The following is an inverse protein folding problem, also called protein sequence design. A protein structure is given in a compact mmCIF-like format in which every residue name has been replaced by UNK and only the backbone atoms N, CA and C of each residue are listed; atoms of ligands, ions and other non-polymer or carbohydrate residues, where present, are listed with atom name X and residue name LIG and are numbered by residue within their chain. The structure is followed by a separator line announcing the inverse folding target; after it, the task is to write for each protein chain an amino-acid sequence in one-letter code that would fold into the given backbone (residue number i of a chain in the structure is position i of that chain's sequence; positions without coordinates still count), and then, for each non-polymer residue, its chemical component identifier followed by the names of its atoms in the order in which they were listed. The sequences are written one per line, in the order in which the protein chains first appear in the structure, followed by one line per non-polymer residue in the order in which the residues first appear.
data_IF_657757766994
#
_entry.id   IF_657757766994
#
_cell.length_a   1.000
_cell.length_b   1.000
_cell.length_c   1.000
_cell.angle_alpha   90.00
_cell.angle_beta   90.00
_cell.angle_gamma   90.00
#
_symmetry.space_group_name_H-M   'P 1'
#
loop_
_entity.id
_entity.type
_entity.pdbx_description
1 polymer ?
#
# COMPACT_ATOMS: atom_id res chain seq x y z
N UNK A 1 10.20 17.14 20.78
CA UNK A 1 10.64 17.34 18.95
C UNK A 1 9.82 16.67 18.63
N UNK A 2 9.09 17.41 17.85
CA UNK A 2 7.99 16.67 16.32
C UNK A 2 8.42 16.01 16.04
N UNK A 3 8.14 14.84 15.96
CA UNK A 3 8.28 13.75 14.73
C UNK A 3 7.38 13.83 13.47
N UNK A 4 7.84 15.38 12.58
CA UNK A 4 7.29 15.15 11.72
C UNK A 4 7.62 14.77 9.95
N UNK A 5 8.32 14.21 10.50
CA UNK A 5 9.30 12.77 9.52
C UNK A 5 8.07 11.43 9.63
N UNK A 6 7.75 10.81 10.78
CA UNK A 6 6.74 10.43 11.37
C UNK A 6 5.37 10.27 10.62
N UNK A 7 4.92 11.52 10.66
CA UNK A 7 3.78 11.67 9.93
C UNK A 7 3.55 12.06 8.77
N UNK A 8 4.83 12.53 8.06
CA UNK A 8 4.65 12.19 7.06
C UNK A 8 5.38 11.14 5.80
N UNK A 9 5.92 10.21 6.40
CA UNK A 9 6.41 8.86 5.95
C UNK A 9 4.62 8.02 6.06
N UNK A 10 3.73 8.24 7.56
CA UNK A 10 2.59 7.67 7.31
C UNK A 10 1.98 7.97 6.11
N UNK A 11 1.70 9.47 6.48
CA UNK A 11 0.87 10.33 5.54
C UNK A 11 1.05 9.37 3.86
N UNK A 12 1.87 9.66 3.31
CA UNK A 12 2.48 8.94 1.64
C UNK A 12 2.48 7.68 1.51
N UNK A 13 2.68 7.13 2.86
CA UNK A 13 2.47 5.09 2.45
C UNK A 13 0.96 4.89 2.59
N UNK A 14 -0.33 5.51 3.40
CA UNK A 14 -1.77 5.26 3.86
C UNK A 14 -2.63 6.03 2.77
N UNK A 15 -1.81 7.06 1.45
CA UNK A 15 -2.77 8.19 0.75
C UNK A 15 -1.99 7.80 -0.60
N UNK A 16 -2.46 7.08 -1.27
CA UNK A 16 -2.07 6.81 -2.27
C UNK A 16 -2.79 6.46 -3.70
N UNK A 17 -3.10 7.29 -4.52
CA UNK A 17 -4.36 6.57 -5.53
C UNK A 17 -4.36 4.71 -6.05
N UNK A 18 -3.39 4.01 -5.77
CA UNK A 18 -3.41 2.53 -5.54
C UNK A 18 -4.16 1.77 -4.66
N UNK A 19 -4.40 2.59 -3.58
CA UNK A 19 -5.02 2.15 -2.40
C UNK A 19 -6.45 2.25 -2.06
N UNK A 20 -7.09 1.08 -1.97
CA UNK A 20 -8.90 1.11 -1.64
C UNK A 20 -9.10 2.16 -0.17
N UNK A 21 -9.90 2.44 -0.46
CA UNK A 21 -10.88 2.83 1.16
C UNK A 21 -11.77 2.47 1.40
N UNK A 22 -11.55 0.95 2.62
CA UNK A 22 -12.55 0.27 3.11
C UNK A 22 -13.80 1.08 3.57
N UNK A 23 -14.89 0.99 3.46
CA UNK A 23 -16.13 1.56 4.73
C UNK A 23 -16.92 0.56 4.62
N UNK A 24 -17.65 0.24 6.48
CA UNK A 24 -18.38 -0.07 6.96
C UNK A 24 -18.02 -1.80 7.01
N UNK A 25 -19.18 -2.96 6.55
CA UNK A 25 -18.58 -4.21 6.69
C UNK A 25 -18.06 -4.63 5.97
N UNK A 26 -17.12 -4.11 5.33
CA UNK A 26 -16.24 -4.39 4.11
C UNK A 26 -14.82 -4.07 4.81
N UNK A 27 -14.30 -3.20 5.29
CA UNK A 27 -13.18 -3.15 6.24
C UNK A 27 -12.83 -4.76 7.46
N UNK A 28 -11.95 -4.96 7.58
CA UNK A 28 -11.57 -5.90 8.21
C UNK A 28 -10.16 -5.65 8.73
N UNK A 29 -9.26 -5.94 10.05
CA UNK A 29 -8.16 -5.87 10.20
C UNK A 29 -7.12 -6.29 8.99
N UNK A 30 -7.04 -7.80 8.67
CA UNK A 30 -6.25 -7.65 7.28
C UNK A 30 -6.40 -6.60 6.36
N UNK A 31 -7.48 -6.15 6.23
CA UNK A 31 -7.56 -5.42 5.01
C UNK A 31 -7.14 -4.05 5.34
N UNK A 32 -7.36 -3.36 6.19
CA UNK A 32 -6.41 -2.70 6.89
C UNK A 32 -4.61 -2.27 7.23
N UNK A 33 -4.94 -3.73 7.41
CA UNK A 33 -3.26 -3.60 7.33
C UNK A 33 -2.82 -3.76 6.71
N UNK A 34 -3.11 -4.19 5.45
CA UNK A 34 -2.58 -4.00 3.21
C UNK A 34 -2.97 -3.06 3.04
N UNK A 35 -3.79 -2.05 3.57
CA UNK A 35 -4.13 -0.82 3.34
C UNK A 35 -3.14 0.44 3.25
N UNK A 36 -1.82 0.25 2.77
CA UNK A 36 -0.51 0.58 2.70
C UNK A 36 0.04 0.30 1.36
N UNK A 37 1.13 1.35 1.14
CA UNK A 37 2.61 1.52 0.21
C UNK A 37 3.74 1.12 0.67
N UNK A 38 4.29 0.24 0.00
CA UNK A 38 5.86 0.85 0.15
C UNK A 38 6.40 1.37 -0.93
N UNK A 39 7.37 1.92 -0.43
CA UNK A 39 7.93 3.10 -1.23
C UNK A 39 10.25 3.29 -1.32
N UNK A 40 10.19 3.35 -2.55
CA UNK A 40 11.67 3.09 -2.31
C UNK A 40 12.04 4.74 -2.34
N UNK A 41 12.30 5.17 -0.85
CA UNK A 41 13.26 6.31 -0.48
C UNK A 41 13.74 6.35 1.01
N UNK A 42 15.36 7.17 0.45
CA UNK A 42 15.86 7.39 2.09
C UNK A 42 16.12 6.34 2.56
N UNK A 43 15.95 4.82 2.11
CA UNK A 43 16.37 3.73 3.09
C UNK A 43 17.49 3.63 4.19
N UNK A 44 18.63 4.21 4.15
CA UNK A 44 19.04 4.38 5.26
C UNK A 44 18.98 5.09 6.26
N UNK A 45 18.31 6.09 5.85
CA UNK A 45 17.67 7.28 6.95
C UNK A 45 16.32 7.02 7.68
N UNK A 46 15.69 6.19 7.09
CA UNK A 46 14.65 6.16 7.89
C UNK A 46 14.53 4.10 8.47
N UNK A 47 15.78 3.52 8.26
CA UNK A 47 15.93 2.08 8.83
C UNK A 47 15.13 0.96 7.56
N UNK A 48 14.97 1.38 6.71
CA UNK A 48 13.98 0.95 5.94
C UNK A 48 12.47 0.91 6.10
N UNK A 49 11.97 2.24 6.89
CA UNK A 49 10.88 2.05 7.24
C UNK A 49 9.96 1.95 5.95
N UNK A 50 10.10 2.87 5.25
CA UNK A 50 9.36 3.16 3.54
C UNK A 50 9.53 2.04 3.25
N UNK A 51 10.18 1.30 2.83
CA UNK A 51 10.56 -0.03 2.08
C UNK A 51 9.84 -1.26 2.42
N UNK A 52 9.77 -1.02 3.52
CA UNK A 52 8.97 -2.06 4.93
C UNK A 52 7.93 -1.98 5.27
N UNK A 53 6.84 -1.00 5.15
CA UNK A 53 5.96 -0.91 6.02
C UNK A 53 4.77 -1.61 6.31
N UNK A 54 4.60 -1.89 5.30
CA UNK A 54 3.34 -3.31 4.81
C UNK A 54 3.58 -4.11 5.85
N UNK A 55 5.41 -5.01 6.03
CA UNK A 55 5.44 -5.85 6.71
C UNK A 55 5.15 -5.38 8.76
N UNK A 56 5.42 -4.38 8.98
CA UNK A 56 5.50 -3.57 10.17
C UNK A 56 3.62 -3.39 10.44
N UNK A 57 3.11 -3.59 9.63
CA UNK A 57 1.58 -3.70 10.03
C UNK A 57 1.08 -4.77 10.42
N UNK A 58 1.69 -5.62 9.64
CA UNK A 58 1.64 -7.22 9.69
C UNK A 58 1.64 -7.77 10.88
N UNK A 59 2.85 -7.43 10.99
CA UNK A 59 3.67 -7.68 12.59
C UNK A 59 4.79 -6.47 12.93
N UNK A 60 4.34 -5.88 13.61
CA UNK A 60 5.12 -4.71 14.40
C UNK A 60 6.22 -4.66 15.58
N UNK A 61 6.57 -6.32 16.08
CA UNK A 61 7.29 -6.65 16.83
C UNK A 61 8.73 -7.53 15.62
N UNK A 62 8.74 -7.47 14.71
CA UNK A 62 9.40 -7.63 13.74
C UNK A 62 10.80 -6.51 13.93
N UNK A 63 12.16 -7.07 14.15
CA UNK A 63 12.58 -5.85 14.13
C UNK A 63 13.27 -5.34 12.70
N UNK A 64 13.50 -4.72 12.74
CA UNK A 64 14.13 -3.73 11.28
C UNK A 64 15.31 -4.15 10.42
N UNK A 65 16.01 -5.41 11.25
CA UNK A 65 16.96 -5.92 10.64
C UNK A 65 16.69 -7.31 10.24
N UNK A 66 15.42 -7.50 10.05
CA UNK A 66 14.22 -8.35 9.34
C UNK A 66 13.66 -8.81 8.41
N UNK A 67 12.87 -6.92 8.64
CA UNK A 67 12.03 -6.51 8.09
C UNK A 67 12.24 -6.48 6.43
N UNK A 68 13.58 -6.44 5.96
CA UNK A 68 13.85 -6.93 4.44
C UNK A 68 12.94 -8.38 4.13
N UNK A 69 13.64 -9.05 5.03
CA UNK A 69 13.19 -10.54 4.71
C UNK A 69 11.86 -11.18 4.90
N UNK A 70 10.92 -10.48 5.73
CA UNK A 70 9.45 -10.38 6.24
C UNK A 70 8.33 -9.73 5.06
N UNK A 71 9.28 -8.80 4.52
CA UNK A 71 8.90 -8.02 3.12
C UNK A 71 8.76 -8.98 2.02
N UNK A 72 10.20 -9.70 1.88
CA UNK A 72 10.15 -10.40 0.60
C UNK A 72 9.32 -11.68 0.51
N UNK A 73 8.86 -12.33 2.26
CA UNK A 73 8.11 -13.62 2.06
C UNK A 73 6.48 -12.89 1.84
N UNK A 74 6.32 -11.49 2.10
CA UNK A 74 4.91 -11.28 2.13
C UNK A 74 4.61 -10.74 0.72
N UNK A 75 5.28 -10.15 -0.37
CA UNK A 75 5.92 -10.35 -1.75
C UNK A 75 5.10 -11.76 -2.46
N UNK A 76 5.98 -12.61 -1.89
CA UNK A 76 5.60 -14.14 -2.47
C UNK A 76 4.47 -14.29 -2.30
N UNK A 77 4.04 -13.81 -0.81
CA UNK A 77 2.14 -14.70 -0.52
C UNK A 77 1.06 -13.71 -1.50
N UNK A 78 1.72 -12.71 -1.43
CA UNK A 78 0.27 -11.12 -1.88
C UNK A 78 0.80 -11.57 -3.36
N UNK A 79 1.76 -11.50 -3.73
CA UNK A 79 1.92 -11.83 -5.49
C UNK A 79 1.48 -10.42 -6.09
N UNK A 80 0.48 -10.15 -7.03
CA UNK A 80 -0.11 -8.83 -7.88
C UNK A 80 -0.89 -8.59 -6.62
N UNK A 81 -1.51 -8.67 -5.33
CA UNK A 81 -1.97 -7.67 -4.04
C UNK A 81 -0.87 -6.40 -3.14
N UNK A 82 0.15 -7.17 -3.44
CA UNK A 82 1.65 -6.52 -2.84
C UNK A 82 1.36 -4.53 -3.39
N UNK A 83 1.50 -4.25 -2.43
CA UNK A 83 1.06 -2.51 -2.84
C UNK A 83 3.23 -2.40 -2.73
N UNK A 84 3.50 -1.45 -3.68
CA UNK A 84 5.52 -1.21 -3.93
C UNK A 84 5.05 0.57 -4.82
N UNK A 85 4.96 1.01 -4.72
CA UNK A 85 5.48 2.19 -5.56
C UNK A 85 6.67 2.83 -5.83
N UNK A 86 8.17 3.21 -6.65
CA UNK A 86 8.83 3.82 -6.67
C UNK A 86 8.10 5.30 -6.99
N UNK A 87 7.25 5.59 -7.47
CA UNK A 87 7.12 6.74 -6.83
C UNK A 87 7.12 8.04 -6.20
N UNK A 88 7.72 9.43 -6.70
CA UNK A 88 7.52 10.44 -5.39
C UNK A 88 5.47 10.90 -5.48
N UNK A 89 5.61 10.70 -4.00
CA UNK A 89 4.48 11.08 -3.50
C UNK A 89 3.55 12.30 -3.80
N UNK A 90 3.90 13.32 -5.00
CA UNK A 90 3.61 14.62 -5.58
C UNK A 90 3.61 14.44 -6.89
N UNK A 91 1.98 14.59 -7.04
CA UNK A 91 1.72 15.33 -8.78
C UNK A 91 0.42 15.34 -7.89
N UNK A 92 0.11 16.91 -8.11
CA UNK A 92 -1.17 17.32 -7.82
C UNK A 92 -1.24 18.26 -8.72
N UNK A 93 -1.98 18.27 -10.16
CA UNK A 93 -2.70 18.69 -10.39
C UNK A 93 -4.48 17.97 -11.16
N UNK A 94 -5.00 18.88 -10.18
CA UNK A 94 -6.75 18.42 -11.01
C UNK A 94 -7.96 17.75 -9.89
N UNK A 95 -8.88 18.18 -10.05
CA UNK A 95 -10.12 18.15 -8.98
C UNK A 95 -11.19 16.99 -9.32
N UNK A 96 -11.10 15.67 -8.50
CA UNK A 96 -11.77 15.36 -7.83
C UNK A 96 -11.25 13.59 -7.26
N UNK A 97 -11.68 13.79 -5.85
CA UNK A 97 -11.25 11.57 -6.02
C UNK A 97 -11.62 10.45 -5.73
N UNK A 98 -11.17 9.91 -6.76
CA UNK A 98 -10.19 8.69 -5.86
C UNK A 98 -8.78 9.14 -6.53
N UNK A 99 -8.19 9.12 -5.78
CA UNK A 99 -6.72 9.46 -6.75
C UNK A 99 -6.35 8.46 -8.23
N UNK A 100 -6.86 9.28 -9.20
CA UNK A 100 -6.56 9.09 -10.65
C UNK A 100 -5.00 9.43 -11.11
N UNK A 101 -4.89 8.16 -12.00
CA UNK A 101 -3.35 8.91 -12.26
C UNK A 101 -3.87 10.64 -13.64
N UNK A 102 -2.60 10.98 -14.20
CA UNK A 102 -2.74 11.99 -15.31
C UNK A 102 -3.85 11.56 -16.14
N UNK A 103 -4.08 10.61 -16.93
CA UNK A 103 -5.25 10.17 -17.72
C UNK A 103 -6.53 9.78 -17.22
N UNK A 104 -7.02 9.88 -15.58
CA UNK A 104 -8.64 10.06 -15.23
C UNK A 104 -8.67 8.28 -14.87
N UNK A 105 -7.36 7.52 -14.41
CA UNK A 105 -7.65 6.35 -14.79
C UNK A 105 -7.63 6.23 -13.14
N UNK A 106 -8.15 5.55 -12.74
CA UNK A 106 -8.00 4.53 -11.42
C UNK A 106 -7.09 3.43 -11.48
N UNK A 107 -6.27 3.08 -10.79
CA UNK A 107 -5.14 2.13 -11.01
C UNK A 107 -5.53 1.14 -10.78
N UNK A 108 -6.64 0.63 -9.69
CA UNK A 108 -7.85 -0.68 -9.77
C UNK A 108 -8.89 -0.38 -9.16
N UNK A 109 -9.61 -1.38 -9.66
CA UNK A 109 -10.99 -1.79 -9.98
C UNK A 109 -11.50 -2.24 -8.34
N UNK A 110 -13.15 -2.38 -8.14
CA UNK A 110 -13.64 -3.17 -7.03
C UNK A 110 -14.12 -5.03 -7.37
N UNK A 111 -13.45 -5.64 -6.57
CA UNK A 111 -13.46 -7.14 -7.39
C UNK A 111 -15.07 -7.03 -8.01
N UNK A 112 -14.86 -7.99 -8.63
CA UNK A 112 -16.35 -8.18 -9.37
C UNK A 112 -16.66 -9.74 -8.64
N UNK A 113 -17.50 -10.03 -8.24
CA UNK A 113 -18.05 -11.45 -7.81
C UNK A 113 -18.21 -12.64 -8.76
N UNK A 114 -18.58 -12.37 -10.19
CA UNK A 114 -18.40 -13.32 -11.03
C UNK A 114 -17.39 -13.02 -11.64
N UNK A 115 -15.92 -12.94 -11.80
CA UNK A 115 -14.73 -12.99 -11.88
C UNK A 115 -14.14 -14.16 -11.37
N UNK A 116 -13.53 -14.94 -12.44
CA UNK A 116 -12.97 -16.29 -11.98
C UNK A 116 -11.38 -16.01 -11.53
N UNK A 117 -11.35 -15.06 -10.70
CA UNK A 117 -10.10 -14.80 -9.97
C UNK A 117 -10.41 -15.09 -8.74
N UNK A 118 -10.89 -16.46 -8.31
CA UNK A 118 -10.82 -16.33 -7.12
C UNK A 118 -9.77 -16.22 -6.11
N UNK A 119 -9.37 -15.79 -4.79
CA UNK A 119 -8.72 -16.18 -3.90
C UNK A 119 -7.87 -14.77 -3.13
N UNK A 120 -8.62 -13.48 -3.34
CA UNK A 120 -7.90 -12.18 -3.06
C UNK A 120 -8.60 -11.87 -2.12
N UNK A 121 -8.09 -11.55 -1.03
CA UNK A 121 -8.45 -11.23 0.87
C UNK A 121 -8.76 -9.37 0.69
N UNK A 122 -8.49 -8.99 -0.51
CA UNK A 122 -8.04 -7.28 -0.91
C UNK A 122 -9.06 -7.08 -1.19
N UNK A 123 -10.25 -7.88 -1.66
CA UNK A 123 -11.21 -7.73 -2.59
C UNK A 123 -10.93 -5.79 -3.79
N UNK A 124 -9.92 -6.18 -4.34
CA UNK A 124 -9.34 -5.53 -5.72
C UNK A 124 -9.21 -6.05 -6.37
N UNK A 125 -9.45 -5.93 -7.71
CA UNK A 125 -9.17 -6.83 -9.27
C UNK A 125 -7.76 -5.75 -9.55
N UNK A 126 -6.65 -6.54 -9.93
CA UNK A 126 -5.61 -5.82 -10.49
C UNK A 126 -5.69 -5.91 -11.98
N UNK A 127 -6.19 -4.68 -12.45
CA UNK A 127 -5.63 -4.99 -13.98
C UNK A 127 -4.21 -5.55 -14.41
N UNK A 128 -4.04 -6.13 -15.49
CA UNK A 128 -3.18 -6.85 -16.11
C UNK A 128 -1.92 -5.31 -16.36
N UNK A 129 -0.94 -5.30 -15.43
CA UNK A 129 0.31 -4.20 -16.30
C UNK A 129 0.63 -4.20 -17.18
#
# INVERSE_FOLDING_TARGET
MSDHWIVMLTYVQHNDPILPNYRGSVHTFVRGTLCAVDRKFYGFFFHGFAENHISHHVCSRIPHYHAAEATAALKVKLGRHYNESDETCYRNEGDVAFFKNAKGQAARRLYNPDSKISGSQSGVETSDK
#
